data_IF_973253028230
#
_entry.id   IF_973253028230
#
_cell.length_a   1.000
_cell.length_b   1.000
_cell.length_c   1.000
_cell.angle_alpha   90.00
_cell.angle_beta   90.00
_cell.angle_gamma   90.00
#
_symmetry.space_group_name_H-M   'P 1'
#
loop_
_entity.id
_entity.type
_entity.pdbx_description
1 polymer ?
#
# COMPACT_ATOMS: atom_id res chain seq x y z
N UNK A 1 8.57 -37.84 32.38
CA UNK A 1 8.92 -36.71 32.91
C UNK A 1 9.02 -35.98 31.37
N UNK A 2 7.99 -36.18 30.81
CA UNK A 2 7.92 -36.58 29.01
C UNK A 2 6.92 -34.83 28.70
N UNK A 3 7.74 -34.30 27.86
CA UNK A 3 7.36 -33.90 26.49
C UNK A 3 8.02 -32.44 25.63
N UNK A 4 8.96 -33.24 24.91
CA UNK A 4 9.62 -32.44 24.20
C UNK A 4 8.90 -32.19 23.45
N UNK A 5 7.68 -31.27 22.76
CA UNK A 5 7.19 -31.03 21.85
C UNK A 5 7.66 -29.85 20.90
N UNK A 6 7.94 -30.04 19.44
CA UNK A 6 8.52 -28.83 19.22
C UNK A 6 6.95 -27.76 18.62
N UNK A 7 7.13 -27.27 19.03
CA UNK A 7 5.69 -26.10 18.66
C UNK A 7 5.74 -25.58 17.35
N UNK A 8 4.38 -26.22 16.23
CA UNK A 8 4.44 -26.04 14.87
C UNK A 8 4.22 -24.42 14.46
N UNK A 9 5.08 -24.74 13.04
CA UNK A 9 5.09 -23.61 12.75
C UNK A 9 3.98 -22.86 12.70
N UNK A 10 2.53 -23.09 12.88
CA UNK A 10 1.22 -22.97 11.98
C UNK A 10 0.48 -22.00 13.14
N UNK A 11 1.34 -21.71 14.54
CA UNK A 11 1.33 -20.36 15.40
C UNK A 11 1.29 -18.86 15.39
N UNK A 12 2.63 -18.89 14.10
CA UNK A 12 2.23 -17.70 13.39
C UNK A 12 1.84 -16.89 12.45
N UNK A 13 1.01 -18.39 12.07
CA UNK A 13 0.32 -17.65 10.80
C UNK A 13 -1.16 -17.27 11.47
N UNK A 14 -1.69 -17.69 12.80
CA UNK A 14 -2.98 -17.41 12.66
C UNK A 14 -3.35 -16.19 13.67
N UNK A 15 -1.98 -15.43 13.75
CA UNK A 15 -2.31 -13.67 13.95
C UNK A 15 -2.59 -13.19 13.14
N UNK A 16 -1.84 -13.27 11.85
CA UNK A 16 -2.28 -13.02 10.36
C UNK A 16 -3.70 -12.48 9.87
N UNK A 17 -4.23 -13.85 10.28
CA UNK A 17 -5.51 -14.27 9.13
C UNK A 17 -6.71 -12.98 9.66
N UNK A 18 -6.56 -12.73 11.02
CA UNK A 18 -8.09 -11.39 11.09
C UNK A 18 -7.84 -9.99 10.87
N UNK A 19 -6.16 -10.23 10.65
CA UNK A 19 -6.13 -8.43 9.62
C UNK A 19 -6.15 -8.63 8.58
N UNK A 20 -5.95 -9.77 8.11
CA UNK A 20 -6.08 -9.36 6.64
C UNK A 20 -7.69 -9.81 6.11
N UNK A 21 -8.41 -10.40 6.84
CA UNK A 21 -9.60 -10.73 6.79
C UNK A 21 -10.57 -9.37 6.54
N UNK A 22 -10.13 -8.30 7.67
CA UNK A 22 -10.65 -7.16 7.88
C UNK A 22 -9.95 -6.25 6.77
N UNK A 23 -8.94 -6.58 6.17
CA UNK A 23 -8.40 -5.81 5.38
C UNK A 23 -9.28 -5.92 4.28
N UNK A 24 -9.57 -6.85 4.23
CA UNK A 24 -10.55 -7.45 2.66
C UNK A 24 -11.66 -7.09 2.72
N UNK A 25 -12.79 -7.91 3.66
CA UNK A 25 -13.92 -6.61 3.44
C UNK A 25 -14.02 -5.33 3.94
N UNK A 26 -13.41 -4.42 4.30
CA UNK A 26 -13.11 -3.11 4.53
C UNK A 26 -12.67 -2.79 2.44
N UNK A 27 -12.08 -3.33 2.07
CA UNK A 27 -11.71 -3.77 0.70
C UNK A 27 -12.54 -3.71 -0.23
N UNK A 28 -13.43 -5.07 0.31
CA UNK A 28 -14.99 -4.70 -0.82
C UNK A 28 -15.84 -4.24 -0.78
N UNK A 29 -15.88 -3.98 0.78
CA UNK A 29 -17.08 -3.21 0.71
C UNK A 29 -17.03 -1.44 0.30
N UNK A 30 -16.03 -0.88 0.42
CA UNK A 30 -15.33 0.62 -0.27
C UNK A 30 -15.59 0.09 -1.78
N UNK A 31 -15.15 -1.24 -2.17
CA UNK A 31 -15.31 -1.39 -3.90
C UNK A 31 -16.62 -1.14 -4.80
N UNK A 32 -17.37 -1.70 -3.56
CA UNK A 32 -19.07 -1.69 -4.28
C UNK A 32 -19.46 -0.77 -3.63
N UNK A 33 -19.42 0.50 -2.72
CA UNK A 33 -19.91 1.55 -2.33
C UNK A 33 -18.94 2.59 -3.44
N UNK A 34 -17.80 2.36 -4.00
CA UNK A 34 -17.15 3.27 -4.94
C UNK A 34 -18.70 3.07 -6.50
N UNK A 35 -18.64 1.80 -6.66
CA UNK A 35 -19.19 1.68 -7.77
C UNK A 35 -21.00 2.04 -8.02
N UNK A 36 -21.33 1.59 -6.54
CA UNK A 36 -22.87 2.35 -6.36
C UNK A 36 -22.77 3.94 -6.01
N UNK A 37 -21.79 4.55 -5.86
CA UNK A 37 -22.03 6.22 -6.02
C UNK A 37 -21.27 6.91 -6.64
N UNK A 38 -20.55 6.02 -7.25
CA UNK A 38 -19.28 6.83 -8.79
C UNK A 38 -18.84 7.61 -8.15
N UNK A 39 -18.22 7.24 -6.93
CA UNK A 39 -17.07 8.44 -5.91
C UNK A 39 -15.59 7.51 -6.11
N UNK A 40 -14.83 8.28 -6.82
CA UNK A 40 -13.50 7.63 -6.08
C UNK A 40 -12.88 6.78 -5.22
N UNK A 41 -13.09 4.98 -5.92
CA UNK A 41 -12.81 4.11 -4.59
C UNK A 41 -11.88 4.46 -3.80
N UNK A 42 -10.26 5.33 -4.22
CA UNK A 42 -9.57 5.44 -3.04
C UNK A 42 -9.63 6.16 -1.74
N UNK A 43 -10.76 7.13 -2.57
CA UNK A 43 -11.34 7.63 -1.45
C UNK A 43 -12.06 7.01 -0.12
N UNK A 44 -12.72 6.31 -0.79
CA UNK A 44 -14.20 5.50 -0.15
C UNK A 44 -13.25 4.88 0.88
N UNK A 45 -12.24 3.74 0.23
CA UNK A 45 -11.54 2.68 1.05
C UNK A 45 -10.63 3.76 2.07
N UNK A 46 -9.94 5.06 1.54
CA UNK A 46 -9.13 5.69 3.10
C UNK A 46 -10.30 6.35 4.09
N UNK A 47 -11.58 6.96 3.48
CA UNK A 47 -12.66 7.25 4.61
C UNK A 47 -13.36 6.03 5.44
N UNK A 48 -13.22 4.39 4.65
CA UNK A 48 -13.73 3.37 5.43
C UNK A 48 -12.66 2.74 6.49
N UNK A 49 -10.96 2.99 5.75
CA UNK A 49 -10.39 2.71 6.45
C UNK A 49 -10.08 3.42 7.71
N UNK A 50 -10.14 4.68 7.72
CA UNK A 50 -10.16 5.62 8.92
C UNK A 50 -11.18 5.61 9.85
N UNK A 51 -12.61 5.17 9.50
CA UNK A 51 -14.01 4.87 10.41
C UNK A 51 -13.82 3.67 10.99
N UNK A 52 -12.53 2.54 10.39
CA UNK A 52 -12.17 0.85 11.09
C UNK A 52 -11.12 1.47 11.87
N UNK A 53 -10.51 2.45 11.74
CA UNK A 53 -9.44 2.49 12.49
C UNK A 53 -9.23 2.39 14.27
N UNK A 54 -11.00 2.09 14.79
CA UNK A 54 -10.89 1.96 15.97
C UNK A 54 -10.46 0.40 16.02
N UNK A 55 -10.78 -0.36 15.00
CA UNK A 55 -10.30 -2.02 15.29
C UNK A 55 -8.80 -1.97 15.90
N UNK A 56 -7.62 -1.21 15.67
CA UNK A 56 -6.40 -1.15 15.85
C UNK A 56 -5.99 -1.27 16.84
N UNK A 57 -6.96 -1.25 17.71
CA UNK A 57 -6.70 -0.82 19.72
C UNK A 57 -6.73 -2.63 20.00
N UNK A 58 -7.19 -3.33 19.23
CA UNK A 58 -6.71 -4.66 19.44
C UNK A 58 -5.39 -5.38 18.64
N UNK A 59 -4.59 -5.53 19.69
CA UNK A 59 -3.16 -6.17 19.04
C UNK A 59 -2.58 -6.74 17.99
N UNK A 60 -3.94 -8.18 17.99
CA UNK A 60 -4.42 -9.14 17.09
C UNK A 60 -4.33 -8.79 15.65
N UNK A 61 -4.79 -7.38 15.39
CA UNK A 61 -4.85 -6.96 14.07
C UNK A 61 -4.11 -6.39 13.14
N UNK A 62 -3.24 -5.92 13.88
CA UNK A 62 -1.99 -4.91 13.46
C UNK A 62 -0.86 -5.69 12.41
N UNK A 63 -0.68 -7.19 13.12
CA UNK A 63 0.24 -7.93 12.03
C UNK A 63 -0.64 -8.23 10.89
N UNK A 64 -1.37 -8.28 10.24
CA UNK A 64 -1.99 -8.42 9.41
C UNK A 64 -2.06 -7.09 8.20
N UNK A 65 -2.69 -5.95 9.11
CA UNK A 65 -2.68 -4.91 8.26
C UNK A 65 -1.60 -4.68 7.97
N UNK A 66 -0.21 -4.55 8.22
CA UNK A 66 1.52 -4.35 8.42
C UNK A 66 1.46 -5.21 7.01
N UNK A 67 1.15 -6.59 6.92
CA UNK A 67 1.20 -7.80 5.50
C UNK A 67 0.30 -7.03 4.65
N UNK A 68 -0.61 -6.56 4.53
CA UNK A 68 -1.28 -6.15 3.41
C UNK A 68 -0.69 -4.71 3.33
N UNK A 69 -0.35 -3.83 3.67
CA UNK A 69 0.47 -2.71 3.73
C UNK A 69 2.10 -2.17 2.95
N UNK A 70 2.59 -3.96 3.03
CA UNK A 70 4.07 -3.73 2.55
C UNK A 70 4.18 -4.89 1.55
N UNK A 71 3.47 -6.06 1.80
CA UNK A 71 3.88 -7.41 1.21
C UNK A 71 2.85 -7.28 -0.58
N UNK A 72 1.53 -7.15 0.08
CA UNK A 72 0.33 -7.21 -0.61
C UNK A 72 0.41 -5.99 -1.97
N UNK A 73 0.92 -4.51 -0.96
CA UNK A 73 0.91 -3.77 -2.15
C UNK A 73 2.12 -3.70 -2.49
N UNK A 74 3.27 -4.25 -2.39
CA UNK A 74 4.43 -4.56 -3.16
C UNK A 74 4.13 -5.16 -4.59
N UNK A 75 3.55 -6.56 -4.07
CA UNK A 75 2.82 -7.64 -5.21
C UNK A 75 2.37 -6.77 -6.56
N UNK A 76 1.32 -6.01 -5.57
CA UNK A 76 0.78 -5.07 -6.55
C UNK A 76 1.43 -4.10 -7.56
N UNK A 77 2.39 -3.33 -7.15
CA UNK A 77 2.82 -2.48 -7.93
C UNK A 77 3.92 -3.53 -8.91
N UNK A 78 4.42 -4.31 -8.17
CA UNK A 78 4.99 -5.34 -9.33
C UNK A 78 4.35 -5.76 -10.08
N UNK A 79 2.75 -5.81 -10.03
CA UNK A 79 2.49 -6.88 -10.75
C UNK A 79 1.83 -5.33 -11.99
N UNK A 80 1.62 -4.49 -11.27
CA UNK A 80 0.94 -3.40 -12.14
C UNK A 80 2.59 -2.70 -13.13
N UNK A 81 3.22 -2.79 -12.48
CA UNK A 81 4.81 -2.42 -13.52
C UNK A 81 4.45 -3.30 -14.72
N UNK A 82 4.54 -4.47 -14.16
CA UNK A 82 4.81 -6.28 -15.56
C UNK A 82 3.69 -5.48 -16.21
N UNK A 83 2.60 -5.22 -15.90
CA UNK A 83 1.10 -4.99 -17.15
C UNK A 83 1.53 -3.80 -18.12
N UNK A 84 2.04 -3.16 -16.92
CA UNK A 84 2.30 -1.51 -18.17
C UNK A 84 3.20 -2.15 -19.16
N UNK A 85 4.59 -2.67 -18.38
CA UNK A 85 6.03 -2.68 -19.52
C UNK A 85 5.21 -3.43 -20.28
N UNK A 86 4.80 -4.53 -20.26
CA UNK A 86 4.10 -5.73 -21.59
C UNK A 86 3.06 -5.03 -22.47
N UNK A 87 2.81 -3.95 -22.30
CA UNK A 87 1.95 -3.08 -22.99
C UNK A 87 2.51 -2.18 -23.98
N UNK A 88 3.20 -1.24 -23.50
CA UNK A 88 4.18 -0.47 -23.59
C UNK A 88 5.23 -0.91 -24.46
N UNK A 89 5.95 -1.77 -24.05
CA UNK A 89 7.30 -2.30 -24.79
C UNK A 89 6.51 -2.62 -26.12
N UNK A 90 5.33 -3.58 -26.29
CA UNK A 90 5.04 -3.95 -27.83
C UNK A 90 4.48 -2.94 -28.30
N UNK A 91 4.34 -1.82 -28.65
CA UNK A 91 3.85 -0.52 -29.27
C UNK A 91 4.79 0.68 -29.20
N UNK A 92 5.58 1.13 -28.20
CA UNK A 92 6.50 2.13 -27.72
C UNK A 92 8.19 2.30 -27.41
N UNK A 93 8.19 1.03 -27.36
CA UNK A 93 9.91 0.58 -26.57
C UNK A 93 10.99 1.76 -25.50
N UNK A 94 11.07 2.76 -26.12
CA UNK A 94 12.38 3.62 -26.05
C UNK A 94 11.47 4.69 -25.48
N UNK A 95 10.39 5.34 -26.55
CA UNK A 95 10.10 6.71 -26.26
C UNK A 95 9.33 6.83 -25.11
N UNK A 96 8.68 5.86 -24.87
CA UNK A 96 8.09 5.89 -23.41
C UNK A 96 8.41 5.58 -22.10
N UNK A 97 9.34 5.34 -22.03
CA UNK A 97 10.52 4.83 -21.25
C UNK A 97 11.23 6.42 -20.82
N UNK A 98 11.52 7.42 -21.50
CA UNK A 98 12.08 8.55 -22.18
C UNK A 98 10.98 9.94 -21.29
N UNK A 99 9.79 9.00 -22.15
CA UNK A 99 8.87 10.73 -21.39
C UNK A 99 9.00 10.22 -19.98
N UNK A 100 8.53 8.77 -19.38
CA UNK A 100 8.71 8.44 -18.07
C UNK A 100 9.50 9.02 -16.83
N UNK A 101 11.09 8.59 -17.57
CA UNK A 101 11.84 9.36 -16.60
C UNK A 101 12.29 10.80 -16.79
N UNK A 102 11.69 11.67 -17.55
CA UNK A 102 12.10 12.91 -17.54
C UNK A 102 10.97 13.43 -16.90
N UNK A 103 9.44 13.00 -17.36
CA UNK A 103 8.34 13.15 -16.18
C UNK A 103 9.07 13.15 -14.87
N UNK A 104 8.97 12.42 -14.25
CA UNK A 104 9.85 11.87 -13.21
C UNK A 104 10.83 12.86 -12.30
N UNK A 105 11.78 12.33 -13.47
CA UNK A 105 13.06 14.15 -13.05
C UNK A 105 12.34 15.20 -12.64
N UNK A 106 11.32 15.68 -13.89
CA UNK A 106 10.81 17.03 -13.33
C UNK A 106 9.87 17.11 -12.66
N UNK A 107 9.24 16.34 -12.47
CA UNK A 107 8.20 16.15 -10.83
C UNK A 107 8.97 16.20 -9.85
N UNK A 108 10.29 15.60 -9.49
CA UNK A 108 11.12 15.36 -8.42
C UNK A 108 11.83 17.01 -8.42
N UNK A 109 12.18 16.75 -9.30
CA UNK A 109 12.96 17.98 -8.71
C UNK A 109 12.35 18.89 -8.89
N UNK A 110 10.91 19.32 -9.32
CA UNK A 110 10.24 20.45 -8.81
C UNK A 110 9.72 20.59 -7.47
N UNK A 111 9.26 19.42 -7.12
CA UNK A 111 9.37 18.68 -5.80
C UNK A 111 10.08 19.19 -4.91
N UNK A 112 11.56 18.95 -4.84
CA UNK A 112 12.51 19.00 -4.47
C UNK A 112 13.26 20.60 -4.25
N UNK A 113 12.60 21.48 -5.18
CA UNK A 113 12.95 23.06 -5.13
C UNK A 113 11.61 23.68 -4.32
N UNK A 114 10.54 23.28 -4.83
CA UNK A 114 9.22 23.63 -3.91
C UNK A 114 9.15 23.37 -2.01
N UNK A 115 10.51 21.70 -1.71
CA UNK A 115 10.22 21.63 -0.90
C UNK A 115 11.22 22.27 0.05
N UNK A 116 12.60 22.84 -0.43
CA UNK A 116 13.57 23.95 -0.18
C UNK A 116 12.99 24.78 -0.43
N UNK A 117 11.98 25.56 -1.44
CA UNK A 117 11.18 27.33 -1.27
C UNK A 117 10.22 27.18 0.26
N UNK A 118 9.59 25.93 0.35
CA UNK A 118 8.62 25.87 1.55
C UNK A 118 9.73 26.02 2.85
N UNK A 119 10.87 26.36 2.48
CA UNK A 119 11.88 26.72 3.80
C UNK A 119 11.67 25.84 5.19
N UNK A 120 11.08 24.36 4.95
CA UNK A 120 11.61 23.22 5.84
C UNK A 120 12.87 23.45 6.51
N UNK A 121 13.22 24.37 7.24
CA UNK A 121 14.25 24.73 8.24
C UNK A 121 14.70 23.56 8.87
N UNK A 122 16.30 23.26 8.78
CA UNK A 122 16.73 21.55 9.86
C UNK A 122 16.76 21.84 10.56
N UNK A 123 16.06 21.71 11.19
CA UNK A 123 15.78 21.86 12.98
C UNK A 123 14.15 21.16 12.92
N UNK A 124 13.76 21.08 11.88
CA UNK A 124 12.71 19.84 11.71
C UNK A 124 13.48 17.84 11.54
N UNK A 125 14.89 17.96 10.89
CA UNK A 125 15.62 17.21 10.28
C UNK A 125 15.89 16.39 11.47
N UNK A 126 15.67 16.49 12.76
CA UNK A 126 16.68 15.54 13.69
C UNK A 126 15.31 14.89 14.67
N UNK A 127 14.21 15.52 14.91
CA UNK A 127 13.70 15.14 16.14
C UNK A 127 12.02 13.72 15.18
#
# INVERSE_FOLDING_TARGET
MMNSFPQPTLSRLRPLIPGTLVSATIALAASYLADHYGAPAMLMALLLGMAFNFLRENDKTIPGIVFCSKTVLRIGVVLLGVRITFGEIGSLGIETVVIVVSGVFTTLSVGYLISRLLGLSPQFSIL
#
